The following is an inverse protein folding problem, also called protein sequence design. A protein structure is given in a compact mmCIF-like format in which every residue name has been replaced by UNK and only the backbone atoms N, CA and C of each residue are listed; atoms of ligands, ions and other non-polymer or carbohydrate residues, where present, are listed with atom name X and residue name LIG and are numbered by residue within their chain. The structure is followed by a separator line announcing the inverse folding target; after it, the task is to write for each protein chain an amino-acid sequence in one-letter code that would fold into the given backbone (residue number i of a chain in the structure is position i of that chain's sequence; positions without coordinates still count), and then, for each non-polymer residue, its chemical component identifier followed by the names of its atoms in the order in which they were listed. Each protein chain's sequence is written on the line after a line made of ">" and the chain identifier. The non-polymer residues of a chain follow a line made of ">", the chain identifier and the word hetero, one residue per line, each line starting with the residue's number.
data_IF_337540194444
#
_entry.id   IF_337540194444
#
_cell.length_a   1.000
_cell.length_b   1.000
_cell.length_c   1.000
_cell.angle_alpha   90.00
_cell.angle_beta   90.00
_cell.angle_gamma   90.00
#
_symmetry.space_group_name_H-M   'P 1'
#
loop_
_entity.id
_entity.type
_entity.pdbx_description
1 polymer ?
#
# COMPACT_ATOMS: atom_id res chain seq x y z
N UNK A 1 24.74 -3.70 4.18
CA UNK A 1 23.07 -3.93 4.44
C UNK A 1 22.44 -2.55 4.19
N UNK A 2 22.60 -1.32 4.70
CA UNK A 2 21.75 0.04 4.26
C UNK A 2 21.47 -0.04 2.75
N UNK A 3 22.44 -0.05 2.24
CA UNK A 3 22.29 -0.30 0.86
C UNK A 3 21.61 -0.98 0.22
N UNK A 4 21.34 -1.87 0.58
CA UNK A 4 20.26 -2.87 0.20
C UNK A 4 19.06 -3.10 0.20
N UNK A 5 19.08 -2.41 1.74
CA UNK A 5 17.71 -1.89 2.07
C UNK A 5 17.13 -0.84 1.56
N UNK A 6 17.88 0.68 1.20
CA UNK A 6 17.56 1.10 0.08
C UNK A 6 16.89 1.39 -1.40
N UNK A 7 17.61 -0.25 -2.01
CA UNK A 7 17.61 -0.33 -2.77
C UNK A 7 16.00 -1.22 -3.11
N UNK A 8 15.92 -2.21 -1.98
CA UNK A 8 14.46 -2.79 -1.63
C UNK A 8 13.34 -1.52 -1.70
N UNK A 9 14.05 -0.68 -1.54
CA UNK A 9 12.23 -0.17 -1.05
C UNK A 9 11.92 0.87 -2.28
N UNK A 10 12.98 1.15 -3.04
CA UNK A 10 13.26 2.06 -3.87
C UNK A 10 12.71 0.72 -5.03
N UNK A 11 12.69 -0.20 -5.53
CA UNK A 11 12.32 -1.31 -5.82
C UNK A 11 10.66 -1.51 -5.85
N UNK A 12 10.37 -1.58 -4.65
CA UNK A 12 8.82 -1.93 -4.43
C UNK A 12 8.17 -0.47 -4.24
N UNK A 13 8.66 0.59 -4.06
CA UNK A 13 8.26 1.71 -4.47
C UNK A 13 7.88 2.16 -5.82
N UNK A 14 8.47 1.81 -6.84
CA UNK A 14 8.78 1.48 -8.52
C UNK A 14 7.33 0.30 -8.82
N UNK A 15 7.80 -0.20 -8.54
CA UNK A 15 6.60 -2.01 -8.75
C UNK A 15 5.03 -1.04 -8.20
N UNK A 16 4.85 -0.41 -6.80
CA UNK A 16 3.74 -0.01 -6.96
C UNK A 16 3.18 0.93 -7.87
N UNK A 17 4.04 1.62 -8.01
CA UNK A 17 3.36 3.13 -8.94
C UNK A 17 3.30 2.06 -10.42
N UNK A 18 3.90 1.10 -10.93
CA UNK A 18 3.20 0.75 -12.05
C UNK A 18 2.34 0.05 -12.03
N UNK A 19 1.96 -0.54 -10.90
CA UNK A 19 1.25 -1.66 -11.13
C UNK A 19 -0.24 -0.92 -10.20
N UNK A 20 -0.28 0.36 -9.89
CA UNK A 20 -1.47 1.02 -9.24
C UNK A 20 -1.98 1.62 -11.21
N UNK A 21 -1.29 1.66 -12.05
CA UNK A 21 -1.52 2.04 -13.55
C UNK A 21 -2.42 0.37 -14.52
N UNK A 22 -2.04 -0.79 -13.59
CA UNK A 22 -2.80 -1.79 -14.49
C UNK A 22 -4.24 -1.80 -13.85
N UNK A 23 -5.04 -2.25 -14.34
CA UNK A 23 -6.48 -2.69 -14.59
C UNK A 23 -6.45 -4.16 -14.17
N UNK A 24 -6.82 -3.90 -12.44
CA UNK A 24 -7.49 -6.00 -12.47
C UNK A 24 -8.43 -6.28 -13.08
N UNK A 25 -8.18 -7.44 -14.00
CA UNK A 25 -9.60 -8.56 -14.08
C UNK A 25 -9.35 -9.46 -12.95
N UNK A 26 -11.40 -9.73 -13.12
CA UNK A 26 -11.31 -10.68 -12.40
C UNK A 26 -10.91 -12.06 -12.98
N UNK A 27 -10.11 -12.76 -12.60
CA UNK A 27 -9.66 -14.53 -12.92
C UNK A 27 -10.11 -15.78 -12.88
N UNK A 28 -11.22 -15.56 -13.59
CA UNK A 28 -12.47 -16.01 -13.32
C UNK A 28 -12.23 -18.02 -12.92
N UNK A 29 -10.99 -18.44 -13.30
CA UNK A 29 -10.32 -19.64 -13.22
C UNK A 29 -9.36 -19.98 -11.94
N UNK A 30 -9.01 -18.78 -11.31
CA UNK A 30 -8.07 -18.68 -10.27
C UNK A 30 -8.73 -18.81 -9.01
N UNK A 31 -9.63 -19.37 -8.79
CA UNK A 31 -10.07 -19.37 -7.70
C UNK A 31 -10.61 -21.05 -6.86
N UNK A 32 -10.09 -21.61 -6.16
CA UNK A 32 -10.72 -22.40 -5.08
C UNK A 32 -11.94 -22.49 -3.82
N UNK A 33 -12.28 -20.88 -3.83
CA UNK A 33 -12.74 -20.36 -3.22
C UNK A 33 -14.27 -19.73 -4.20
N UNK A 34 -15.44 -20.79 -3.52
CA UNK A 34 -16.63 -20.61 -3.95
C UNK A 34 -17.37 -19.49 -3.33
N UNK A 35 -17.15 -18.43 -3.18
CA UNK A 35 -17.75 -17.43 -2.59
C UNK A 35 -17.99 -16.33 -3.32
N UNK A 36 -19.55 -16.43 -3.40
CA UNK A 36 -20.55 -15.52 -3.69
C UNK A 36 -20.24 -14.34 -4.86
N UNK A 37 -19.64 -14.02 -5.69
CA UNK A 37 -19.78 -13.50 -7.00
C UNK A 37 -20.61 -11.69 -6.78
N UNK A 38 -21.06 -11.50 -5.41
CA UNK A 38 -21.70 -9.95 -5.58
C UNK A 38 -21.35 -9.34 -4.14
N UNK A 39 -20.57 -9.16 -3.28
CA UNK A 39 -20.32 -8.82 -2.31
C UNK A 39 -18.74 -8.13 -2.11
N UNK A 40 -18.33 -8.66 -3.21
CA UNK A 40 -16.57 -8.25 -3.45
C UNK A 40 -16.74 -6.97 -3.38
N UNK A 41 -15.98 -5.54 -2.91
CA UNK A 41 -16.17 -4.58 -2.97
C UNK A 41 -15.31 -3.83 -4.73
N UNK A 42 -15.48 -2.59 -5.26
CA UNK A 42 -14.67 -2.66 -6.44
C UNK A 42 -13.24 -2.97 -6.61
N UNK A 43 -12.78 -4.22 -7.45
CA UNK A 43 -12.24 -5.01 -7.31
C UNK A 43 -10.62 -4.03 -7.76
N UNK A 44 -10.78 -2.87 -8.32
CA UNK A 44 -9.88 -1.72 -8.89
C UNK A 44 -9.66 -0.88 -7.39
N UNK A 45 -10.85 -1.05 -6.97
CA UNK A 45 -10.95 0.23 -5.61
C UNK A 45 -9.68 -0.83 -4.64
N UNK A 46 -10.03 -1.80 -4.54
CA UNK A 46 -8.96 -2.71 -4.10
C UNK A 46 -7.57 -3.06 -3.87
N UNK A 47 -7.30 -3.45 -5.53
CA UNK A 47 -6.19 -3.02 -5.84
C UNK A 47 -5.22 -1.43 -5.65
N UNK A 48 -6.49 -0.55 -5.79
CA UNK A 48 -5.45 0.84 -5.76
C UNK A 48 -5.29 1.30 -4.42
N UNK A 49 -5.91 0.71 -3.10
CA UNK A 49 -5.78 0.59 -1.61
C UNK A 49 -4.45 -0.06 -1.35
N UNK A 50 -4.08 -1.62 -2.00
CA UNK A 50 -2.97 -2.43 -1.88
C UNK A 50 -1.64 -1.25 -2.38
N UNK A 51 -1.63 -1.13 -3.92
CA UNK A 51 -0.77 -0.18 -4.38
C UNK A 51 -0.46 0.82 -3.15
N UNK A 52 -1.31 1.57 -3.15
CA UNK A 52 -1.36 3.11 -1.81
C UNK A 52 -0.28 2.46 -0.66
N UNK A 53 -0.98 1.23 0.21
CA UNK A 53 0.09 1.05 0.94
C UNK A 53 1.20 0.57 0.77
N UNK A 54 1.45 -0.33 -0.28
CA UNK A 54 3.07 -0.77 0.09
C UNK A 54 4.12 0.70 -0.85
N UNK A 55 3.23 1.58 -1.71
CA UNK A 55 3.82 2.76 -1.70
C UNK A 55 4.30 3.65 -0.05
N UNK A 56 3.35 3.57 0.53
CA UNK A 56 3.59 4.31 1.79
C UNK A 56 4.27 3.65 2.48
N UNK A 57 4.53 2.16 2.77
CA UNK A 57 5.71 2.03 3.10
C UNK A 57 6.96 1.96 2.80
N UNK A 58 6.72 1.19 1.55
CA UNK A 58 8.27 2.05 0.65
C UNK A 58 8.51 3.39 0.86
N UNK A 59 8.04 4.29 1.02
CA UNK A 59 8.38 5.73 1.20
C UNK A 59 8.60 5.89 3.06
N UNK A 60 8.04 5.05 3.78
CA UNK A 60 8.43 4.81 5.15
C UNK A 60 9.92 4.63 5.52
N UNK A 61 10.26 2.92 4.57
CA UNK A 61 11.36 2.54 4.57
C UNK A 61 12.94 3.10 4.49
N UNK A 62 12.09 4.22 3.25
CA UNK A 62 13.21 5.50 2.41
C UNK A 62 13.94 6.42 3.39
N UNK A 63 12.51 6.52 4.21
CA UNK A 63 12.27 8.54 5.43
C UNK A 63 12.18 8.79 4.35
N UNK A 64 10.93 8.97 3.85
CA UNK A 64 10.51 10.44 2.68
C UNK A 64 8.57 10.39 3.41
N UNK A 65 8.91 10.90 4.41
CA UNK A 65 7.84 11.03 5.10
C UNK A 65 6.64 12.07 4.81
N UNK A 66 7.04 13.39 3.88
CA UNK A 66 6.41 13.83 2.72
C UNK A 66 5.27 12.36 1.95
N UNK A 67 5.77 11.87 1.02
CA UNK A 67 5.57 10.81 0.41
C UNK A 67 4.91 9.89 1.16
N UNK A 68 5.48 9.76 1.96
CA UNK A 68 5.05 8.64 3.11
C UNK A 68 3.11 9.36 3.38
N UNK A 69 3.17 10.43 3.99
CA UNK A 69 2.25 10.85 4.69
C UNK A 69 1.34 11.42 3.12
N UNK A 70 1.70 11.53 2.06
CA UNK A 70 0.82 11.66 0.96
C UNK A 70 0.11 10.71 0.53
N UNK A 71 1.07 9.54 0.38
CA UNK A 71 0.32 8.32 -0.01
C UNK A 71 -1.24 8.04 1.52
N UNK A 72 -0.77 7.88 2.33
CA UNK A 72 -1.40 7.51 3.66
C UNK A 72 -2.72 8.52 3.64
N UNK A 73 -2.87 9.96 3.28
CA UNK A 73 -3.99 10.76 3.19
C UNK A 73 -4.58 9.89 1.69
N UNK A 74 -4.09 9.57 0.80
CA UNK A 74 -4.66 9.23 -0.63
C UNK A 74 -5.47 7.69 0.05
N UNK A 75 -4.75 7.05 0.73
CA UNK A 75 -5.55 5.59 1.20
C UNK A 75 -6.87 5.92 1.68
N UNK A 76 -6.29 6.88 2.86
CA UNK A 76 -7.06 7.37 3.96
C UNK A 76 -8.41 7.84 3.32
N UNK A 77 -8.38 8.28 2.14
CA UNK A 77 -9.67 9.34 1.37
C UNK A 77 -9.84 8.17 0.59
N UNK A 78 -9.50 7.23 -0.02
CA UNK A 78 -10.18 5.80 -0.78
C UNK A 78 -11.11 4.77 0.39
N UNK A 79 -10.53 4.66 1.41
CA UNK A 79 -10.83 4.18 2.82
C UNK A 79 -10.61 4.58 4.03
N UNK A 80 -11.57 5.36 4.45
CA UNK A 80 -11.09 5.79 6.00
C UNK A 80 -11.13 4.69 7.30
N UNK A 81 -11.33 3.51 6.82
CA UNK A 81 -11.15 2.69 7.59
C UNK A 81 -10.51 1.07 7.11
N UNK A 82 -9.54 1.72 6.81
CA UNK A 82 -8.55 0.50 6.24
C UNK A 82 -7.86 0.17 6.96
N UNK A 83 -7.95 -1.42 7.20
CA UNK A 83 -7.44 -2.14 8.42
C UNK A 83 -5.94 -1.35 8.53
N UNK A 84 -5.82 -1.43 9.77
CA UNK A 84 -4.19 -0.71 10.38
C UNK A 84 -3.75 1.11 10.39
N UNK A 85 -4.87 1.48 9.99
CA UNK A 85 -5.16 2.68 9.89
C UNK A 85 -4.95 3.54 11.00
N UNK A 86 -5.51 2.94 12.33
CA UNK A 86 -5.07 3.77 13.54
C UNK A 86 -3.59 3.03 14.43
N UNK A 87 -3.64 1.68 13.46
CA UNK A 87 -1.81 1.64 14.39
C UNK A 87 -0.92 2.26 13.15
N UNK A 88 -1.08 3.01 12.27
CA UNK A 88 0.11 3.54 11.58
C UNK A 88 -0.22 4.55 12.19
N UNK A 89 -0.95 5.52 12.64
CA UNK A 89 -1.27 6.90 12.98
C UNK A 89 -0.76 7.17 14.23
N UNK A 90 -0.73 5.77 14.99
CA UNK A 90 -0.58 5.83 16.72
C UNK A 90 1.37 5.59 16.29
N UNK A 91 1.73 4.49 15.66
CA UNK A 91 2.99 4.19 15.71
C UNK A 91 4.02 4.88 15.06
N UNK A 92 3.61 5.57 13.75
CA UNK A 92 4.90 5.41 12.64
C UNK A 92 5.25 6.78 13.39
N UNK A 93 4.92 8.08 14.00
CA UNK A 93 5.93 9.05 14.43
C UNK A 93 6.78 8.86 15.60
N UNK A 94 6.69 7.80 15.83
CA UNK A 94 7.63 6.98 16.65
C UNK A 94 8.99 6.28 15.96
N UNK A 95 8.52 5.69 14.91
CA UNK A 95 9.18 4.71 13.95
C UNK A 95 9.80 5.59 13.09
N UNK A 96 9.40 6.73 12.93
CA UNK A 96 10.38 7.76 12.01
C UNK A 96 11.82 7.95 12.72
N UNK A 97 11.66 8.33 13.92
CA UNK A 97 12.88 8.45 14.98
C UNK A 97 14.13 7.18 14.75
N UNK A 98 13.45 6.19 13.96
CA UNK A 98 14.69 5.38 14.16
C UNK A 98 15.01 4.74 12.75
N UNK A 99 14.45 5.28 11.85
CA UNK A 99 14.71 4.66 10.33
C UNK A 99 16.01 5.27 10.02
N UNK A 100 16.30 6.63 10.36
CA UNK A 100 17.92 7.78 10.20
C UNK A 100 18.49 7.17 11.24
#
# INVERSE_FOLDING_TARGET
>A
EQQTAQQLFSEMKQWAQEMAKTSIEADFFAVSQPDLLSLYGDLQQQHKEKCLMVAMLASAGLGEVAQYESARAELTAINPAWPKAALFTTVMPFIFNYVH
#
